data_IF_855728517761
#
_entry.id   IF_855728517761
#
_cell.length_a   1.000
_cell.length_b   1.000
_cell.length_c   1.000
_cell.angle_alpha   90.00
_cell.angle_beta   90.00
_cell.angle_gamma   90.00
#
_symmetry.space_group_name_H-M   'P 1'
#
loop_
_entity.id
_entity.type
_entity.pdbx_description
1 polymer ?
#
# COMPACT_ATOMS: atom_id res chain seq x y z
N UNK A 1 -32.11 -2.04 -10.54
CA UNK A 1 -31.59 -1.60 -10.53
C UNK A 1 -31.01 -1.09 -10.89
N UNK A 2 -30.12 -1.25 -10.84
CA UNK A 2 -29.00 -1.50 -10.89
C UNK A 2 -28.18 -1.65 -10.27
N UNK A 3 -28.52 -2.22 -9.70
CA UNK A 3 -27.52 -2.78 -9.06
C UNK A 3 -27.02 -2.57 -8.63
N UNK A 4 -26.63 -1.89 -9.31
CA UNK A 4 -25.51 -1.76 -8.79
C UNK A 4 -24.71 -2.48 -9.08
N UNK A 5 -23.35 -1.71 -9.68
CA UNK A 5 -22.03 -1.86 -9.37
C UNK A 5 -22.01 -1.78 -7.93
N UNK A 6 -22.63 -1.75 -7.22
CA UNK A 6 -22.07 -1.40 -5.64
C UNK A 6 -21.92 -2.35 -5.14
N UNK A 7 -22.72 -3.69 -5.71
CA UNK A 7 -22.81 -4.94 -5.19
C UNK A 7 -21.92 -6.18 -5.83
N UNK A 8 -21.14 -5.67 -7.11
CA UNK A 8 -20.42 -5.98 -7.88
C UNK A 8 -18.51 -5.44 -7.10
N UNK A 9 -17.68 -6.71 -6.66
CA UNK A 9 -16.55 -6.17 -7.03
C UNK A 9 -15.75 -5.11 -7.95
N UNK A 10 -15.41 -4.24 -7.66
CA UNK A 10 -14.88 -3.08 -8.60
C UNK A 10 -13.45 -3.42 -8.14
N UNK A 11 -12.44 -3.69 -9.11
CA UNK A 11 -11.27 -3.13 -9.29
C UNK A 11 -10.90 -1.50 -9.44
N UNK A 12 -10.15 -0.83 -8.54
CA UNK A 12 -9.48 0.98 -8.90
C UNK A 12 -8.12 0.28 -9.08
N UNK A 13 -8.20 1.04 -10.19
CA UNK A 13 -7.01 1.85 -10.50
C UNK A 13 -6.58 2.72 -10.32
N UNK A 14 -5.22 3.63 -10.03
CA UNK A 14 -4.86 4.73 -9.78
C UNK A 14 -3.55 4.50 -10.60
N UNK A 15 -2.69 5.84 -10.40
CA UNK A 15 -1.32 6.18 -10.54
C UNK A 15 -0.72 5.42 -9.39
N UNK A 16 -0.81 4.19 -9.20
CA UNK A 16 0.40 3.67 -8.02
C UNK A 16 1.07 2.44 -9.13
N UNK A 17 2.57 2.08 -9.25
CA UNK A 17 2.53 0.84 -9.83
C UNK A 17 2.68 0.09 -9.73
N UNK A 18 2.14 -0.84 -10.71
CA UNK A 18 1.43 -2.33 -10.68
C UNK A 18 2.92 -3.24 -10.72
N UNK A 19 3.07 -4.64 -10.36
CA UNK A 19 3.97 -5.33 -10.11
C UNK A 19 4.31 -6.57 -11.25
N UNK A 20 3.09 -6.78 -11.70
CA UNK A 20 3.06 -7.96 -12.46
C UNK A 20 2.56 -9.10 -11.89
N UNK A 21 2.31 -9.12 -10.66
CA UNK A 21 2.11 -10.11 -9.09
C UNK A 21 0.35 -10.34 -9.75
N UNK A 22 0.07 -11.76 -9.17
CA UNK A 22 -1.70 -12.13 -9.33
C UNK A 22 -2.20 -11.33 -8.18
N UNK A 23 -2.04 -10.27 -8.12
CA UNK A 23 -3.19 -9.23 -7.48
C UNK A 23 -3.79 -8.15 -7.85
N UNK A 24 -4.88 -7.42 -7.51
CA UNK A 24 -5.19 -5.99 -7.81
C UNK A 24 -4.75 -5.27 -6.23
N UNK A 25 -4.43 -4.00 -6.65
CA UNK A 25 -3.42 -3.44 -5.15
C UNK A 25 -4.80 -2.55 -4.92
N UNK A 26 -6.17 -2.49 -5.35
CA UNK A 26 -7.31 -1.93 -4.43
C UNK A 26 -8.44 -2.65 -5.31
N UNK A 27 -9.69 -3.25 -4.33
CA UNK A 27 -10.73 -3.27 -4.75
C UNK A 27 -11.97 -2.77 -4.22
N UNK A 28 -12.89 -2.50 -4.47
CA UNK A 28 -14.08 -1.77 -3.70
C UNK A 28 -15.30 -2.88 -3.97
N UNK A 29 -15.86 -3.02 -2.84
CA UNK A 29 -17.35 -4.02 -2.79
C UNK A 29 -18.10 -3.28 -1.58
N UNK A 30 -19.21 -2.60 -2.22
CA UNK A 30 -19.91 -2.17 -1.02
C UNK A 30 -19.44 -0.28 -1.09
N UNK A 31 -19.59 -0.85 0.00
CA UNK A 31 -18.62 0.56 0.79
C UNK A 31 -17.01 0.83 1.14
N UNK A 32 -16.95 -0.82 1.13
CA UNK A 32 -15.84 -0.91 1.46
C UNK A 32 -14.29 -1.48 0.81
N UNK A 33 -13.67 -0.66 1.39
CA UNK A 33 -12.40 -0.99 0.30
C UNK A 33 -10.77 -1.84 0.95
N UNK A 34 -10.31 -2.62 -0.09
CA UNK A 34 -9.13 -3.57 0.38
C UNK A 34 -8.14 -2.70 -0.46
N UNK A 35 -6.93 -2.77 0.26
CA UNK A 35 -5.75 -2.05 -0.29
C UNK A 35 -4.39 -3.30 -0.19
N UNK A 36 -3.80 -3.68 -1.07
CA UNK A 36 -3.08 -4.44 -0.91
C UNK A 36 -1.67 -4.45 -0.52
N UNK A 37 -0.87 -5.39 0.50
CA UNK A 37 0.15 -4.80 0.79
C UNK A 37 1.03 -3.88 -0.26
N UNK A 38 1.22 -2.96 0.25
CA UNK A 38 1.95 -1.65 -0.08
C UNK A 38 3.79 -1.77 -0.05
N UNK A 39 4.40 -2.41 -0.75
CA UNK A 39 6.18 -2.14 -0.72
C UNK A 39 6.41 -1.11 -1.05
N UNK A 40 7.37 -0.46 -0.73
CA UNK A 40 7.97 1.09 -1.40
C UNK A 40 8.64 0.83 -2.68
N UNK A 41 8.23 0.00 -3.87
CA UNK A 41 8.72 0.39 -5.06
C UNK A 41 7.78 1.31 -6.16
N UNK A 42 9.11 2.68 -6.68
CA UNK A 42 8.30 3.37 -7.63
C UNK A 42 8.18 2.81 -9.05
N UNK A 43 8.15 4.04 -9.80
CA UNK A 43 7.78 2.96 -11.06
C UNK A 43 8.77 2.69 -11.49
N UNK A 44 10.07 3.17 -11.51
CA UNK A 44 11.03 2.59 -12.02
C UNK A 44 11.67 1.37 -11.77
N UNK A 45 11.11 1.01 -10.22
CA UNK A 45 11.79 -0.40 -9.72
C UNK A 45 10.63 -1.65 -10.47
N UNK A 46 9.23 -1.05 -10.27
CA UNK A 46 8.15 -1.72 -10.59
C UNK A 46 8.07 -1.57 -12.09
N UNK A 47 8.85 -1.19 -12.92
CA UNK A 47 8.36 -1.38 -14.39
C UNK A 47 9.96 -2.42 -14.52
N UNK A 48 10.61 -2.51 -13.88
CA UNK A 48 11.92 -3.27 -13.45
C UNK A 48 11.12 -5.58 -13.38
N UNK A 49 11.19 -4.92 -12.60
CA UNK A 49 9.43 -6.15 -11.87
C UNK A 49 8.49 -7.18 -12.96
N UNK A 50 7.90 -5.80 -13.75
CA UNK A 50 7.17 -6.11 -14.67
C UNK A 50 7.86 -7.37 -15.81
N UNK A 51 8.78 -6.24 -16.03
CA UNK A 51 9.58 -7.03 -17.06
C UNK A 51 10.55 -8.04 -16.84
N UNK A 52 11.32 -8.44 -16.15
CA UNK A 52 11.56 -9.46 -15.87
C UNK A 52 10.55 -10.80 -15.61
N UNK A 53 9.46 -10.59 -14.87
CA UNK A 53 8.46 -11.12 -14.89
C UNK A 53 7.97 -12.19 -15.98
N UNK A 54 7.52 -11.01 -17.04
CA UNK A 54 7.47 -11.03 -18.27
C UNK A 54 8.07 -11.96 -19.06
N UNK A 55 9.26 -12.03 -18.64
CA UNK A 55 10.87 -12.74 -19.52
C UNK A 55 10.74 -13.89 -18.69
N UNK A 56 10.50 -14.33 -17.96
CA UNK A 56 10.72 -15.45 -16.77
C UNK A 56 12.55 -15.24 -16.54
N UNK A 57 12.86 -13.82 -16.44
CA UNK A 57 14.16 -13.69 -16.14
C UNK A 57 14.56 -13.36 -14.45
N UNK A 58 15.47 -13.52 -14.22
CA UNK A 58 15.86 -12.77 -12.60
C UNK A 58 15.14 -11.86 -12.53
N UNK A 59 14.60 -11.32 -10.75
CA UNK A 59 14.20 -10.29 -10.06
C UNK A 59 15.48 -9.41 -9.96
N UNK A 60 15.17 -8.38 -10.22
CA UNK A 60 16.28 -7.23 -9.70
C UNK A 60 16.39 -7.07 -8.23
N UNK A 61 17.63 -6.81 -7.84
CA UNK A 61 17.77 -6.35 -6.43
C UNK A 61 16.98 -5.43 -6.27
N UNK A 62 16.70 -5.36 -4.58
CA UNK A 62 15.71 -3.54 -4.39
C UNK A 62 16.82 -2.53 -4.41
N UNK A 63 16.52 -1.46 -5.04
CA UNK A 63 17.84 -0.37 -4.69
C UNK A 63 18.19 0.22 -3.25
N UNK A 64 19.25 0.43 -2.64
CA UNK A 64 19.38 0.76 -1.20
C UNK A 64 18.92 2.51 -1.07
N UNK A 65 18.07 2.47 -1.37
CA UNK A 65 16.84 3.64 -0.31
C UNK A 65 16.60 4.06 0.90
N UNK A 66 16.89 5.15 1.10
CA UNK A 66 16.95 5.38 2.41
C UNK A 66 15.53 5.41 3.15
N UNK A 67 15.14 4.49 4.90
CA UNK A 67 13.82 4.50 5.29
C UNK A 67 12.72 5.38 5.16
N UNK A 68 13.44 6.13 5.09
CA UNK A 68 12.50 7.36 5.32
C UNK A 68 11.40 7.84 3.91
N UNK A 69 12.45 7.61 2.59
CA UNK A 69 12.05 7.95 1.16
C UNK A 69 11.05 6.53 1.16
N UNK A 70 11.50 5.36 1.36
CA UNK A 70 10.06 4.08 1.10
C UNK A 70 9.00 4.39 2.01
N UNK A 71 9.18 5.06 3.10
CA UNK A 71 8.28 5.04 3.91
C UNK A 71 7.26 6.08 3.16
N UNK A 72 8.12 6.99 2.88
CA UNK A 72 6.91 8.13 1.98
C UNK A 72 6.41 7.55 0.42
N UNK A 73 6.82 6.68 -0.46
CA UNK A 73 6.12 5.98 -1.60
C UNK A 73 5.44 5.29 -0.72
N UNK A 74 5.72 4.69 -0.09
CA UNK A 74 4.61 3.51 0.58
C UNK A 74 3.00 4.50 0.86
N UNK A 75 3.38 4.96 1.35
CA UNK A 75 2.23 5.90 1.92
C UNK A 75 1.46 6.81 1.22
N UNK A 76 2.87 6.99 0.38
CA UNK A 76 1.43 8.38 -1.20
C UNK A 76 1.11 7.47 -1.92
N UNK A 77 1.70 6.12 -2.15
CA UNK A 77 1.17 5.05 -2.96
C UNK A 77 -0.76 4.58 -2.09
N UNK A 78 -0.76 4.48 -1.01
CA UNK A 78 -1.39 4.15 0.01
C UNK A 78 -2.71 5.20 -0.14
N UNK A 79 -2.13 6.73 0.01
CA UNK A 79 -3.35 7.68 -0.16
C UNK A 79 -3.62 8.22 -1.85
N UNK A 80 -2.72 7.51 -2.55
CA UNK A 80 -3.55 7.25 -3.82
C UNK A 80 -4.43 6.64 -4.41
N UNK A 81 -4.34 5.25 -3.69
CA UNK A 81 -5.44 4.19 -4.18
C UNK A 81 -6.39 4.96 -3.05
N UNK A 82 -6.84 5.27 -1.80
CA UNK A 82 -7.72 5.10 -1.52
C UNK A 82 -8.63 6.49 -1.81
N UNK A 83 -7.78 7.59 -2.52
CA UNK A 83 -8.44 8.90 -3.20
C UNK A 83 -9.03 8.65 -4.16
N UNK A 84 -8.21 7.59 -5.19
CA UNK A 84 -8.83 6.85 -6.52
C UNK A 84 -10.41 5.87 -5.99
N UNK A 85 -10.44 5.47 -4.80
CA UNK A 85 -11.69 4.76 -4.81
C UNK A 85 -12.74 5.58 -3.95
N UNK A 86 -12.65 7.12 -4.15
CA UNK A 86 -13.38 7.71 -3.71
C UNK A 86 -13.59 8.17 -2.55
N UNK A 87 -12.74 7.83 -1.58
CA UNK A 87 -12.32 7.67 -0.63
C UNK A 87 -11.07 8.57 0.24
N UNK A 88 -10.68 8.68 1.04
CA UNK A 88 -9.52 9.49 1.83
C UNK A 88 -9.11 8.58 2.92
N UNK A 89 -8.06 9.37 4.11
CA UNK A 89 -7.15 8.70 4.56
C UNK A 89 -7.58 8.28 5.54
N UNK A 90 -8.71 9.37 6.60
CA UNK A 90 -9.49 9.40 7.65
C UNK A 90 -9.96 8.28 7.64
N UNK A 91 -10.55 7.69 6.15
CA UNK A 91 -11.46 6.69 6.38
C UNK A 91 -10.83 5.11 6.61
N UNK A 92 -9.63 5.13 6.79
CA UNK A 92 -9.16 3.75 6.66
C UNK A 92 -9.52 3.21 8.40
N UNK A 93 -10.02 2.03 8.55
CA UNK A 93 -10.37 1.68 9.83
C UNK A 93 -9.10 0.33 10.27
N UNK A 94 -8.71 -0.09 9.55
CA UNK A 94 -7.53 -0.94 9.79
C UNK A 94 -6.26 -0.77 8.98
N UNK A 95 -4.67 -0.88 9.63
CA UNK A 95 -3.79 -0.72 8.62
C UNK A 95 -2.69 -2.08 9.47
N UNK A 96 -2.40 -2.64 8.77
CA UNK A 96 -1.22 -3.62 9.18
C UNK A 96 0.42 -3.06 8.37
N UNK A 97 1.14 -3.29 8.99
CA UNK A 97 2.32 -2.10 8.57
C UNK A 97 3.64 -3.75 9.46
N UNK A 98 4.06 -3.70 7.90
CA UNK A 98 5.61 -5.05 8.12
C UNK A 98 6.68 -4.15 8.12
N UNK A 99 7.60 -3.85 9.34
CA UNK A 99 8.98 -3.61 8.71
C UNK A 99 10.00 -4.23 8.59
N UNK A 100 10.42 -3.98 7.90
CA UNK A 100 12.10 -4.95 8.29
C UNK A 100 12.82 -4.94 9.39
N UNK A 101 12.45 -4.28 10.03
CA UNK A 101 13.69 -3.71 11.11
C UNK A 101 12.82 -2.90 12.32
N UNK A 102 12.07 -3.86 13.26
CA UNK A 102 10.76 -3.17 14.01
C UNK A 102 11.79 -2.00 14.67
N UNK A 103 13.64 -1.61 15.19
CA UNK A 103 13.76 -0.80 15.65
C UNK A 103 13.31 0.67 14.70
N UNK A 104 12.96 0.71 13.36
CA UNK A 104 12.69 1.95 12.57
C UNK A 104 11.65 2.15 12.66
N UNK A 105 10.51 1.85 14.07
CA UNK A 105 8.91 1.94 14.65
C UNK A 105 9.15 3.55 14.71
N UNK A 106 9.80 4.54 15.35
CA UNK A 106 9.95 5.80 16.11
C UNK A 106 10.04 6.59 14.45
N UNK A 107 10.59 6.22 13.84
CA UNK A 107 10.75 7.25 12.17
C UNK A 107 9.58 7.04 11.42
N UNK A 108 9.40 5.27 11.24
CA UNK A 108 8.09 4.99 10.70
C UNK A 108 6.63 6.12 11.18
N UNK A 109 6.47 5.81 12.58
CA UNK A 109 5.33 6.69 13.10
C UNK A 109 5.15 7.91 12.90
N UNK A 110 6.53 8.39 12.81
CA UNK A 110 6.26 9.98 12.86
C UNK A 110 6.16 10.41 11.68
N UNK A 111 6.38 9.63 10.50
CA UNK A 111 5.58 9.66 8.95
C UNK A 111 4.47 9.70 8.88
N UNK A 112 3.99 8.24 9.13
CA UNK A 112 2.92 7.51 9.39
C UNK A 112 1.86 8.46 9.85
N UNK A 113 2.20 9.28 11.20
CA UNK A 113 1.08 10.40 11.18
C UNK A 113 0.50 11.30 10.37
N UNK A 114 1.66 11.74 10.15
CA UNK A 114 1.49 12.89 8.98
C UNK A 114 0.56 12.64 7.86
N UNK A 115 -0.03 11.83 7.83
CA UNK A 115 -0.98 11.17 6.50
C UNK A 115 -2.54 11.34 7.21
N UNK A 116 -2.98 11.68 8.42
CA UNK A 116 -4.05 11.49 8.46
C UNK A 116 -4.32 13.16 9.34
N UNK A 117 -5.50 13.31 9.42
CA UNK A 117 -5.73 14.88 10.00
C UNK A 117 -5.86 15.12 11.30
N UNK A 118 -5.88 13.85 12.26
CA UNK A 118 -5.93 14.01 13.67
C UNK A 118 -5.79 13.04 14.46
N UNK A 119 -5.61 12.79 15.94
CA UNK A 119 -5.34 11.64 16.69
C UNK A 119 -6.97 10.86 16.53
N UNK A 120 -7.79 11.41 16.50
CA UNK A 120 -9.29 10.67 16.18
C UNK A 120 -9.35 10.23 14.79
N UNK A 121 -8.79 10.37 13.54
CA UNK A 121 -8.95 9.67 12.15
C UNK A 121 -7.77 8.98 12.18
N UNK A 122 -6.82 8.49 13.33
CA UNK A 122 -6.32 7.36 12.79
C UNK A 122 -6.81 5.85 13.00
N UNK A 123 -6.90 5.22 12.34
CA UNK A 123 -7.02 3.59 12.43
C UNK A 123 -6.77 2.71 13.07
N UNK A 124 -7.53 1.96 13.51
CA UNK A 124 -6.60 0.82 14.19
C UNK A 124 -5.65 0.36 13.32
N UNK A 125 -4.52 -0.40 14.17
CA UNK A 125 -3.43 -0.74 13.27
C UNK A 125 -2.66 -1.84 14.11
N UNK A 126 -2.10 -2.64 13.54
CA UNK A 126 -0.97 -3.64 13.66
C UNK A 126 0.57 -3.23 13.06
N UNK A 127 1.62 -3.46 13.89
CA UNK A 127 2.87 -3.20 13.23
C UNK A 127 3.66 -3.99 13.94
N UNK A 128 4.41 -4.78 12.92
CA UNK A 128 5.20 -6.21 13.25
C UNK A 128 6.61 -6.44 12.41
N UNK A 129 7.70 -6.77 12.98
CA UNK A 129 8.77 -7.21 12.18
C UNK A 129 8.13 -8.41 11.30
N UNK A 130 8.23 -7.74 10.06
CA UNK A 130 8.58 -9.10 9.06
C UNK A 130 9.64 -10.27 9.48
N UNK A 131 9.27 -11.38 9.51
CA UNK A 131 10.20 -12.43 8.90
C UNK A 131 11.28 -12.09 7.58
N UNK A 132 10.55 -11.79 6.18
CA UNK A 132 11.57 -11.43 5.68
C UNK A 132 9.93 -10.70 4.74
N UNK A 133 10.43 -9.31 3.93
CA UNK A 133 9.69 -8.33 3.31
C UNK A 133 10.01 -8.52 1.51
N UNK A 134 9.60 -8.04 1.22
CA UNK A 134 8.99 -8.46 -0.27
C UNK A 134 10.54 -7.59 -0.95
N UNK A 135 11.26 -8.59 -1.88
CA UNK A 135 12.31 -7.78 -2.35
C UNK A 135 13.63 -7.53 -1.33
N UNK A 136 13.15 -7.76 -0.14
CA UNK A 136 14.14 -7.01 1.19
C UNK A 136 14.28 -5.50 1.60
N UNK A 137 13.01 -5.18 0.83
CA UNK A 137 12.57 -3.60 1.16
C UNK A 137 12.75 -3.53 2.75
N UNK A 138 12.68 -2.15 3.15
CA UNK A 138 12.10 -1.65 3.69
C UNK A 138 10.75 -1.67 4.88
N UNK A 139 9.86 -1.87 4.27
CA UNK A 139 8.27 -2.13 4.95
C UNK A 139 7.29 -2.71 3.90
N UNK A 140 6.72 -2.61 4.26
CA UNK A 140 5.31 -2.79 3.74
C UNK A 140 3.66 -2.63 4.01
N UNK A 141 3.23 -2.08 3.69
CA UNK A 141 1.88 -1.60 4.66
C UNK A 141 0.47 -1.96 3.94
N UNK A 142 -0.72 -2.53 4.55
CA UNK A 142 -1.90 -2.93 4.29
C UNK A 142 -2.71 -2.29 4.85
N UNK A 143 -4.30 -1.95 4.41
CA UNK A 143 -5.38 -1.12 4.90
C UNK A 143 -6.38 -2.03 4.40
N UNK A 144 -7.53 -1.81 5.26
CA UNK A 144 -9.04 -1.65 5.10
C UNK A 144 -9.41 -0.59 5.58
N UNK A 145 -10.42 0.00 4.62
CA UNK A 145 -10.99 1.40 4.55
C UNK A 145 -12.75 1.43 4.73
N UNK A 146 -13.37 2.50 4.00
CA UNK A 146 -14.47 2.78 3.82
C UNK A 146 -14.73 3.82 2.69
N UNK A 147 -15.88 3.86 1.87
CA UNK A 147 -15.79 4.68 1.10
C UNK A 147 -17.06 5.85 1.79
N UNK A 148 -17.24 6.87 2.23
CA UNK A 148 -18.14 7.77 2.90
C UNK A 148 -19.25 8.31 2.07
#
# INVERSE_FOLDING_TARGET
MPRGSSMDKQVIKADVPETGGPFNLCVRYGNQIYISGLPPFDADFAGKLREARAKGAPLPPFPDIPFERQARIVMDHLKELVEAAGSNMDCLLKVIVWLKDQRQQEEFDRIYRSYFSSTDALPARTRMQAGRTPMDCGLEVEAIGYVP
#
